data_IF_527044143646
#
_entry.id   IF_527044143646
#
_cell.length_a   1.000
_cell.length_b   1.000
_cell.length_c   1.000
_cell.angle_alpha   90.00
_cell.angle_beta   90.00
_cell.angle_gamma   90.00
#
_symmetry.space_group_name_H-M   'P 1'
#
loop_
_entity.id
_entity.type
_entity.pdbx_description
1 polymer ?
#
# COMPACT_ATOMS: atom_id res chain seq x y z
N UNK A 1 -22.09 15.83 15.47
CA UNK A 1 -22.04 13.97 15.43
C UNK A 1 -21.72 13.72 14.01
N UNK A 2 -22.23 14.23 13.02
CA UNK A 2 -21.31 13.99 11.56
C UNK A 2 -20.24 14.10 11.32
N UNK A 3 -19.72 14.96 12.14
CA UNK A 3 -17.77 14.84 12.04
C UNK A 3 -17.55 13.96 12.53
N UNK A 4 -17.73 13.51 13.69
CA UNK A 4 -17.43 12.11 14.40
C UNK A 4 -17.42 10.98 13.83
N UNK A 5 -18.72 10.60 13.04
CA UNK A 5 -18.92 9.68 12.18
C UNK A 5 -17.93 9.53 11.26
N UNK A 6 -17.53 10.81 10.48
CA UNK A 6 -17.14 10.73 9.40
C UNK A 6 -15.24 10.16 10.32
N UNK A 7 -14.88 11.29 11.09
CA UNK A 7 -13.39 10.60 11.33
C UNK A 7 -13.20 9.06 11.85
N UNK A 8 -14.42 8.57 13.07
CA UNK A 8 -14.09 7.48 13.32
C UNK A 8 -13.99 6.09 11.96
N UNK A 9 -14.82 6.62 10.59
CA UNK A 9 -14.73 6.04 9.41
C UNK A 9 -13.41 5.96 8.67
N UNK A 10 -12.82 7.03 8.55
CA UNK A 10 -11.74 7.71 7.76
C UNK A 10 -10.65 6.83 8.75
N UNK A 11 -10.50 6.73 9.87
CA UNK A 11 -9.60 6.29 10.79
C UNK A 11 -9.79 4.62 10.58
N UNK A 12 -10.85 3.84 10.30
CA UNK A 12 -10.89 2.86 10.48
C UNK A 12 -10.34 2.49 8.72
N UNK A 13 -11.22 3.52 7.74
CA UNK A 13 -10.62 3.23 6.85
C UNK A 13 -8.94 3.15 6.52
N UNK A 14 -8.32 4.44 7.07
CA UNK A 14 -6.67 4.15 7.23
C UNK A 14 -5.89 2.95 7.69
N UNK A 15 -6.93 2.47 9.15
CA UNK A 15 -6.81 1.01 9.32
C UNK A 15 -6.58 0.18 8.32
N UNK A 16 -7.42 -0.13 7.64
CA UNK A 16 -7.58 -1.41 6.46
C UNK A 16 -6.79 -1.05 5.57
N UNK A 17 -6.27 -0.29 5.28
CA UNK A 17 -4.67 0.55 4.26
C UNK A 17 -3.79 -0.03 4.60
N UNK A 18 -3.42 -0.58 6.15
CA UNK A 18 -2.27 -1.30 6.81
C UNK A 18 -2.70 -2.72 6.70
N UNK A 19 -3.74 -3.46 6.78
CA UNK A 19 -3.84 -4.27 6.60
C UNK A 19 -3.17 -5.31 5.42
N UNK A 20 -3.23 -4.75 4.63
CA UNK A 20 -2.04 -5.58 3.31
C UNK A 20 -0.51 -6.28 4.41
N UNK A 21 0.16 -5.00 4.86
CA UNK A 21 0.77 -5.20 5.74
C UNK A 21 1.49 -6.23 6.77
N UNK A 22 0.43 -6.46 7.18
CA UNK A 22 -0.17 -7.41 8.28
C UNK A 22 -0.12 -8.88 7.22
N UNK A 23 -0.55 -8.61 6.24
CA UNK A 23 -0.78 -10.07 5.53
C UNK A 23 0.66 -10.40 4.61
N UNK A 24 1.10 -9.45 4.19
CA UNK A 24 2.56 -9.62 3.68
C UNK A 24 3.65 -10.08 4.32
N UNK A 25 4.81 -10.68 3.67
CA UNK A 25 5.98 -11.33 4.64
C UNK A 25 6.69 -10.27 4.92
N UNK A 26 6.74 -9.00 4.15
CA UNK A 26 7.98 -7.49 4.79
C UNK A 26 8.19 -7.38 5.91
N UNK A 27 9.29 -7.35 6.59
CA UNK A 27 9.13 -6.83 7.84
C UNK A 27 9.06 -5.66 8.30
N UNK A 28 9.37 -4.95 7.52
CA UNK A 28 9.30 -3.37 7.67
C UNK A 28 7.73 -2.84 7.52
N UNK A 29 7.27 -3.20 6.20
CA UNK A 29 5.55 -3.17 6.20
C UNK A 29 4.60 -3.31 7.13
N UNK A 30 5.56 -4.91 7.80
CA UNK A 30 4.45 -5.53 9.02
C UNK A 30 5.12 -4.69 10.34
N UNK A 31 5.73 -4.06 10.51
CA UNK A 31 6.77 -3.35 11.41
C UNK A 31 5.25 -2.08 11.39
N UNK A 32 5.74 -1.42 10.28
CA UNK A 32 4.74 -0.37 10.14
C UNK A 32 3.39 -0.36 10.41
N UNK A 33 2.85 -1.24 10.08
CA UNK A 33 1.67 -1.63 10.43
C UNK A 33 1.06 -1.72 11.83
N UNK A 34 1.59 -2.74 12.35
CA UNK A 34 1.85 -3.42 13.52
C UNK A 34 1.78 -1.87 14.85
N UNK A 35 2.94 -1.44 14.49
CA UNK A 35 2.63 0.48 14.99
C UNK A 35 1.64 1.31 15.00
N UNK A 36 1.38 1.59 13.12
CA UNK A 36 0.25 2.47 13.04
C UNK A 36 -1.07 2.10 13.07
N UNK A 37 -1.74 0.37 13.13
CA UNK A 37 -2.86 0.31 13.38
C UNK A 37 -3.53 0.44 14.82
N UNK A 38 -2.85 0.10 15.73
CA UNK A 38 -3.29 0.18 17.20
C UNK A 38 -4.14 1.47 17.56
N UNK A 39 -3.22 3.10 16.94
CA UNK A 39 -3.13 3.75 17.53
C UNK A 39 -4.57 4.55 16.55
N UNK A 40 -4.79 4.10 15.29
CA UNK A 40 -6.30 4.20 14.56
C UNK A 40 -7.50 3.68 15.48
N UNK A 41 -7.23 2.12 15.57
CA UNK A 41 -8.49 1.45 16.40
C UNK A 41 -8.23 2.72 17.49
N UNK A 42 -7.72 2.92 18.64
CA UNK A 42 -7.85 3.29 19.91
C UNK A 42 -8.49 4.62 19.65
N UNK A 43 -8.10 5.16 18.35
CA UNK A 43 -8.91 6.97 18.01
C UNK A 43 -10.40 7.05 17.82
N UNK A 44 -10.42 5.66 17.27
CA UNK A 44 -11.85 5.33 16.85
C UNK A 44 -13.19 4.78 17.59
N UNK A 45 -12.64 3.80 18.40
CA UNK A 45 -13.01 4.04 20.16
C UNK A 45 -12.78 5.06 21.09
N UNK A 46 -12.47 5.78 20.92
CA UNK A 46 -12.28 6.55 21.64
C UNK A 46 -13.25 7.93 21.11
N UNK A 47 -13.17 7.77 20.05
CA UNK A 47 -14.04 9.12 19.01
C UNK A 47 -15.75 8.54 19.16
N UNK A 48 -15.67 7.29 19.18
CA UNK A 48 -17.22 6.78 19.67
C UNK A 48 -17.60 6.92 21.09
N UNK A 49 -16.91 6.51 21.95
CA UNK A 49 -17.34 6.68 23.43
C UNK A 49 -17.26 8.62 24.10
N UNK A 50 -16.26 9.02 23.12
CA UNK A 50 -16.60 10.51 23.75
C UNK A 50 -17.74 11.33 22.79
N UNK A 51 -17.99 10.78 21.70
CA UNK A 51 -19.55 11.07 20.99
C UNK A 51 -21.09 10.58 21.52
N UNK A 52 -20.91 9.67 21.90
CA UNK A 52 -21.99 8.54 21.87
C UNK A 52 -22.01 8.07 22.92
N UNK A 53 -21.06 8.69 23.76
CA UNK A 53 -21.27 7.87 25.31
C UNK A 53 -21.14 9.47 26.55
N UNK A 54 -21.24 10.30 25.87
CA UNK A 54 -20.48 11.86 26.15
C UNK A 54 -19.47 11.67 27.36
N UNK A 55 -18.15 10.87 27.42
CA UNK A 55 -17.21 10.63 27.84
C UNK A 55 -16.31 12.09 27.45
N UNK A 56 -16.12 12.73 28.41
CA UNK A 56 -15.07 13.69 28.55
C UNK A 56 -13.76 13.43 28.45
N UNK A 57 -13.68 12.27 29.08
CA UNK A 57 -11.55 12.13 29.13
C UNK A 57 -11.62 11.87 27.74
N UNK A 58 -12.81 10.61 26.92
CA UNK A 58 -12.77 10.35 25.76
C UNK A 58 -12.56 10.76 24.78
N UNK A 59 -12.91 12.15 24.41
CA UNK A 59 -13.33 13.33 23.83
C UNK A 59 -11.47 14.27 23.94
N UNK A 60 -11.26 14.35 24.96
CA UNK A 60 -9.71 14.77 24.86
C UNK A 60 -8.35 14.01 24.39
N UNK A 61 -8.52 12.39 24.79
CA UNK A 61 -7.85 11.83 24.25
C UNK A 61 -7.97 11.62 22.99
N UNK A 62 -9.06 11.40 22.16
CA UNK A 62 -9.65 11.20 20.95
C UNK A 62 -9.31 12.86 20.26
N UNK A 63 -8.98 13.95 20.68
CA UNK A 63 -8.76 14.91 20.15
C UNK A 63 -6.94 14.90 20.40
N UNK A 64 -6.21 14.37 20.93
CA UNK A 64 -4.95 14.12 21.37
C UNK A 64 -4.44 13.32 20.29
N UNK A 65 -5.49 12.29 20.17
CA UNK A 65 -4.85 10.77 19.13
C UNK A 65 -4.95 11.79 18.09
N UNK A 66 -6.34 12.51 17.45
CA UNK A 66 -6.23 12.78 16.26
C UNK A 66 -4.77 14.04 15.60
N UNK A 67 -4.06 14.42 16.68
CA UNK A 67 -2.97 15.21 16.37
C UNK A 67 -1.92 14.29 15.93
N UNK A 68 -2.05 13.60 16.28
CA UNK A 68 -0.25 12.76 15.57
C UNK A 68 -0.57 12.26 14.06
N UNK A 69 -1.56 11.73 13.43
CA UNK A 69 -1.59 12.01 12.29
C UNK A 69 -1.61 13.03 11.52
N UNK A 70 -2.19 14.32 11.85
CA UNK A 70 -1.75 15.59 11.62
C UNK A 70 -0.61 16.11 11.87
N UNK A 71 0.48 15.65 12.57
CA UNK A 71 1.78 15.96 13.04
C UNK A 71 2.55 15.16 11.68
N UNK A 72 2.47 13.73 11.52
CA UNK A 72 2.89 13.01 10.81
C UNK A 72 1.96 13.55 9.18
N UNK A 73 1.14 13.96 8.97
CA UNK A 73 1.00 14.55 7.51
C UNK A 73 1.80 16.37 7.45
N UNK A 74 1.46 16.61 8.50
CA UNK A 74 2.08 17.97 8.28
C UNK A 74 4.07 17.84 8.16
N UNK A 75 4.57 17.06 8.96
CA UNK A 75 5.74 16.41 8.29
C UNK A 75 6.09 16.27 7.29
N UNK A 76 5.38 15.25 6.74
CA UNK A 76 5.57 14.67 5.14
C UNK A 76 5.00 15.64 4.35
N UNK A 77 4.13 16.84 4.00
CA UNK A 77 3.28 17.91 3.53
C UNK A 77 4.30 18.85 3.53
N UNK A 78 5.28 19.14 4.35
CA UNK A 78 6.64 20.27 4.34
C UNK A 78 8.13 19.44 3.22
N UNK A 79 7.87 18.02 3.90
CA UNK A 79 8.81 17.29 3.16
C UNK A 79 8.77 17.62 1.26
N UNK A 80 7.39 17.20 1.17
CA UNK A 80 7.10 16.45 -0.20
C UNK A 80 7.18 18.17 -1.40
N UNK A 81 6.61 18.81 -0.33
CA UNK A 81 6.84 20.76 -0.67
C UNK A 81 8.35 20.57 -1.16
N UNK A 82 8.94 20.54 -0.64
CA UNK A 82 10.27 20.85 -0.85
C UNK A 82 10.98 20.04 -2.24
N UNK A 83 10.10 18.86 -2.00
CA UNK A 83 10.65 17.56 -3.33
C UNK A 83 10.01 18.22 -4.50
N UNK A 84 9.65 19.31 -4.75
CA UNK A 84 8.44 19.18 -5.97
C UNK A 84 6.83 17.90 -5.99
N UNK A 85 6.53 16.96 -5.33
CA UNK A 85 5.88 16.38 -4.92
C UNK A 85 4.53 16.08 -6.00
N UNK A 86 3.95 15.03 -6.47
CA UNK A 86 2.78 15.05 -7.23
C UNK A 86 1.69 15.42 -6.56
N UNK A 87 0.74 16.18 -7.42
CA UNK A 87 0.06 16.90 -6.44
C UNK A 87 -1.58 15.66 -5.84
N UNK A 88 -1.42 14.44 -6.89
CA UNK A 88 -2.18 13.51 -5.97
C UNK A 88 -1.81 13.33 -4.56
N UNK A 89 -0.36 13.62 -4.09
CA UNK A 89 0.27 12.90 -2.61
C UNK A 89 -0.14 14.21 -2.20
N UNK A 90 0.40 15.40 -2.57
CA UNK A 90 0.13 16.51 -1.93
C UNK A 90 -1.30 16.37 -1.68
N UNK A 91 -2.49 16.33 -2.51
CA UNK A 91 -3.98 16.17 -2.04
C UNK A 91 -4.09 14.85 -0.95
N UNK A 92 -3.57 14.06 -1.16
CA UNK A 92 -4.04 13.27 0.18
C UNK A 92 -3.33 13.57 1.24
N UNK A 93 -2.67 13.77 1.47
CA UNK A 93 -2.09 14.73 2.52
C UNK A 93 -2.75 15.92 3.33
N UNK A 94 -3.44 16.79 2.35
CA UNK A 94 -3.87 17.64 2.43
C UNK A 94 -5.76 17.44 3.07
N UNK A 95 -5.81 16.12 2.78
CA UNK A 95 -7.25 15.37 2.92
C UNK A 95 -6.99 14.45 4.49
N UNK A 96 -5.95 13.96 4.77
CA UNK A 96 -5.47 13.70 6.00
C UNK A 96 -5.49 14.94 7.15
N UNK A 97 -4.58 16.00 6.57
CA UNK A 97 -4.97 17.23 7.55
C UNK A 97 -6.30 17.57 7.55
N UNK A 98 -7.06 17.94 6.93
CA UNK A 98 -8.03 18.24 7.03
C UNK A 98 -9.58 17.34 7.63
N UNK A 99 -9.43 15.90 7.63
CA UNK A 99 -10.20 15.25 8.47
C UNK A 99 -9.73 14.98 9.96
N UNK A 100 -8.20 14.80 10.09
CA UNK A 100 -7.98 15.08 11.63
C UNK A 100 -7.72 15.98 12.40
N UNK A 101 -7.12 17.02 11.71
CA UNK A 101 -7.42 18.42 12.03
C UNK A 101 -9.08 18.72 12.62
N UNK A 102 -9.67 18.64 11.40
CA UNK A 102 -11.60 19.15 11.86
C UNK A 102 -11.74 18.44 12.93
N UNK A 103 -11.43 16.77 13.12
CA UNK A 103 -11.99 16.01 13.62
C UNK A 103 -11.74 16.38 15.38
N UNK A 104 -10.16 17.00 15.96
CA UNK A 104 -9.50 17.63 16.75
C UNK A 104 -10.27 18.96 16.87
N UNK A 105 -10.60 19.73 16.16
CA UNK A 105 -11.13 20.39 16.72
C UNK A 105 -12.87 20.20 16.66
N UNK A 106 -13.35 19.50 16.22
CA UNK A 106 -14.47 18.96 16.60
C UNK A 106 -14.58 18.45 18.20
N UNK A 107 -13.50 17.29 18.58
CA UNK A 107 -13.74 16.52 19.56
C UNK A 107 -13.37 17.55 21.05
N UNK A 108 -12.58 18.58 20.64
CA UNK A 108 -12.14 20.06 21.54
C UNK A 108 -12.65 20.96 21.86
N UNK A 109 -14.17 21.23 20.84
CA UNK A 109 -15.00 21.92 21.09
C UNK A 109 -16.55 20.94 21.51
N UNK A 110 -16.17 19.86 21.42
CA UNK A 110 -17.37 18.81 21.87
C UNK A 110 -16.86 18.70 23.77
N UNK A 111 -15.41 18.59 23.79
CA UNK A 111 -15.13 18.22 25.16
C UNK A 111 -15.39 19.72 25.92
N UNK A 112 -15.18 20.55 25.56
CA UNK A 112 -15.47 22.08 26.18
C UNK A 112 -17.09 22.35 26.60
N UNK A 113 -17.88 21.61 25.30
CA UNK A 113 -19.42 21.92 25.83
C UNK A 113 -19.90 20.51 26.91
N UNK A 114 -19.32 19.88 27.17
CA UNK A 114 -19.67 19.17 27.77
C UNK A 114 -19.04 19.08 29.30
N UNK A 115 -17.56 19.66 29.70
CA UNK A 115 -17.31 20.33 30.27
C UNK A 115 -18.01 21.59 31.15
N UNK A 116 -18.74 21.96 30.27
CA UNK A 116 -19.29 23.60 30.86
C UNK A 116 -20.67 23.19 31.04
N UNK A 117 -21.55 22.04 30.56
CA UNK A 117 -22.58 21.70 30.94
C UNK A 117 -23.74 21.46 31.98
N UNK A 118 -22.61 21.10 33.21
CA UNK A 118 -23.23 21.32 34.22
C UNK A 118 -23.59 22.45 34.71
N UNK A 119 -22.39 23.39 35.19
CA UNK A 119 -22.82 25.24 34.85
C UNK A 119 -23.91 25.38 34.17
N UNK A 120 -24.15 25.29 33.29
CA UNK A 120 -25.28 25.82 32.63
C UNK A 120 -26.45 24.98 32.56
N UNK A 121 -26.41 24.42 33.59
CA UNK A 121 -27.87 23.37 33.87
C UNK A 121 -28.51 22.08 32.94
N UNK A 122 -27.67 22.05 31.95
CA UNK A 122 -27.73 21.28 30.46
C UNK A 122 -28.05 19.95 30.85
N UNK A 123 -29.52 19.13 30.54
CA UNK A 123 -28.58 18.06 30.36
C UNK A 123 -28.25 16.88 29.56
N UNK A 124 -27.31 16.70 29.77
CA UNK A 124 -26.49 15.59 29.19
C UNK A 124 -26.79 14.38 29.10
N UNK A 125 -27.94 13.86 27.59
CA UNK A 125 -28.00 12.30 27.15
C UNK A 125 -27.40 11.31 27.67
N UNK A 126 -26.74 10.99 28.69
CA UNK A 126 -25.92 9.62 28.77
C UNK A 126 -27.00 8.57 28.42
N UNK A 127 -26.24 7.50 26.97
CA UNK A 127 -26.39 6.14 27.16
C UNK A 127 -25.55 5.51 27.15
N UNK A 128 -26.40 4.03 27.89
CA UNK A 128 -25.50 3.26 28.63
C UNK A 128 -25.81 1.83 27.77
N UNK A 129 -26.17 1.72 26.51
CA UNK A 129 -26.20 0.36 25.49
C UNK A 129 -25.48 0.61 24.63
N UNK A 130 -25.35 -0.44 23.49
CA UNK A 130 -25.27 -0.41 22.24
C UNK A 130 -26.53 -0.64 21.71
N UNK A 131 -26.71 0.52 21.13
CA UNK A 131 -28.00 0.46 19.80
C UNK A 131 -27.86 -0.57 18.69
N UNK A 132 -28.54 -0.51 18.14
CA UNK A 132 -28.79 -1.25 16.99
C UNK A 132 -27.85 -1.02 15.55
N UNK A 133 -28.30 0.84 15.83
CA UNK A 133 -26.88 1.61 14.68
C UNK A 133 -26.07 1.52 15.06
N UNK A 134 -24.97 1.68 16.25
CA UNK A 134 -24.07 1.13 16.74
C UNK A 134 -23.52 -0.32 16.45
N UNK A 135 -23.91 -1.28 16.35
CA UNK A 135 -23.68 -2.51 15.40
C UNK A 135 -23.71 -2.82 14.43
N UNK A 136 -24.77 -1.34 13.37
CA UNK A 136 -24.84 -1.32 12.01
C UNK A 136 -23.78 -0.69 11.49
N UNK A 137 -23.13 0.29 12.72
CA UNK A 137 -21.76 0.91 12.29
C UNK A 137 -20.48 0.42 12.29
N UNK A 138 -20.39 -0.59 13.69
CA UNK A 138 -19.40 -1.96 13.56
C UNK A 138 -19.43 -2.30 12.59
N UNK A 139 -20.44 -3.11 11.89
CA UNK A 139 -19.80 -3.99 10.21
C UNK A 139 -19.95 -3.79 9.48
N UNK A 140 -20.58 -2.16 9.14
CA UNK A 140 -19.96 -1.44 7.87
C UNK A 140 -18.52 -0.97 8.01
N UNK A 141 -17.57 -0.50 9.42
CA UNK A 141 -16.17 -0.35 9.35
C UNK A 141 -15.79 -1.57 9.49
N UNK A 142 -15.95 -2.74 10.00
CA UNK A 142 -15.81 -3.93 9.40
C UNK A 142 -15.52 -4.16 8.02
N UNK A 143 -16.61 -4.05 7.32
CA UNK A 143 -16.94 -4.69 5.68
C UNK A 143 -15.93 -3.20 5.30
N UNK A 144 -16.21 -2.12 5.45
CA UNK A 144 -15.24 -0.95 4.82
C UNK A 144 -13.78 -1.35 5.02
N UNK A 145 -12.94 -1.99 6.52
CA UNK A 145 -11.50 -2.69 6.27
C UNK A 145 -11.73 -3.58 5.67
N UNK A 146 -12.18 -4.56 4.87
CA UNK A 146 -12.50 -5.10 4.47
C UNK A 146 -11.90 -5.06 2.76
N UNK A 147 -13.08 -4.03 2.46
CA UNK A 147 -13.31 -3.40 1.24
C UNK A 147 -12.05 -3.11 0.72
N UNK A 148 -11.88 -1.77 1.50
CA UNK A 148 -10.62 -1.00 1.16
C UNK A 148 -9.17 -2.28 1.34
N UNK A 149 -9.17 -3.13 2.26
CA UNK A 149 -7.94 -3.67 2.70
C UNK A 149 -7.70 -5.10 1.65
N UNK A 150 -8.59 -5.92 1.10
CA UNK A 150 -8.78 -7.29 0.32
C UNK A 150 -8.50 -6.76 -0.81
N UNK A 151 -8.70 -5.53 -1.83
CA UNK A 151 -8.11 -5.08 -2.97
C UNK A 151 -6.80 -4.76 -3.18
N UNK A 152 -6.11 -4.35 -1.80
CA UNK A 152 -4.57 -4.35 -1.57
C UNK A 152 -3.64 -5.99 -1.21
N UNK A 153 -4.45 -6.61 -0.69
CA UNK A 153 -4.07 -7.51 0.25
C UNK A 153 -4.13 -8.51 -0.71
N UNK A 154 -4.31 -8.66 -2.09
CA UNK A 154 -4.54 -9.63 -3.11
C UNK A 154 -3.15 -10.27 -3.62
N UNK A 155 -3.09 -11.48 -2.97
CA UNK A 155 -1.73 -12.11 -3.15
C UNK A 155 -0.82 -12.19 -4.32
N UNK A 156 0.61 -11.65 -4.75
CA UNK A 156 1.07 -11.83 -5.92
C UNK A 156 1.09 -12.61 -6.42
N UNK A 157 0.01 -12.89 -7.31
CA UNK A 157 0.01 -14.05 -8.28
C UNK A 157 1.04 -13.99 -9.80
N UNK A 158 2.02 -14.68 -9.66
CA UNK A 158 2.79 -14.91 -11.10
C UNK A 158 1.88 -15.79 -11.87
N UNK A 159 1.22 -14.78 -13.11
CA UNK A 159 0.83 -15.68 -14.10
C UNK A 159 1.23 -16.71 -15.22
N UNK A 160 1.43 -17.45 -14.76
CA UNK A 160 1.74 -18.43 -15.78
C UNK A 160 1.13 -18.82 -17.21
N UNK A 161 1.24 -18.37 -18.42
CA UNK A 161 0.45 -18.13 -19.48
C UNK A 161 1.47 -18.78 -21.15
N UNK A 162 0.33 -18.82 -21.78
CA UNK A 162 0.81 -18.98 -22.95
C UNK A 162 1.56 -17.25 -23.40
N UNK A 163 2.04 -16.72 -24.36
CA UNK A 163 3.11 -16.06 -24.95
C UNK A 163 2.04 -15.10 -25.98
N UNK A 164 0.37 -16.10 -26.32
CA UNK A 164 -0.13 -15.10 -27.00
C UNK A 164 -1.20 -14.69 -25.96
N UNK A 165 -0.79 -14.57 -24.22
CA UNK A 165 -1.85 -14.41 -23.88
C UNK A 165 -1.33 -13.19 -22.84
N UNK A 166 -0.19 -13.04 -22.97
CA UNK A 166 0.46 -11.82 -22.19
C UNK A 166 0.33 -10.44 -22.75
N UNK A 167 -0.08 -9.61 -21.78
CA UNK A 167 -0.47 -8.29 -22.58
C UNK A 167 1.02 -7.11 -22.93
N UNK A 168 2.42 -8.25 -23.12
CA UNK A 168 3.76 -7.86 -23.79
C UNK A 168 3.83 -8.40 -24.91
N UNK A 169 4.70 -7.18 -25.69
CA UNK A 169 5.51 -8.11 -27.08
C UNK A 169 6.20 -8.95 -26.44
N UNK A 170 6.43 -10.31 -27.16
CA UNK A 170 7.44 -11.45 -26.43
C UNK A 170 8.02 -11.80 -28.37
N UNK A 171 9.23 -12.49 -28.34
CA UNK A 171 9.63 -13.07 -29.16
C UNK A 171 9.06 -13.91 -30.12
N UNK A 172 8.49 -14.70 -31.44
CA UNK A 172 8.04 -15.53 -32.06
C UNK A 172 8.62 -17.00 -31.32
N UNK A 173 7.66 -17.80 -30.72
CA UNK A 173 8.48 -19.52 -29.98
C UNK A 173 8.94 -19.06 -28.47
N UNK A 174 8.40 -18.30 -27.79
CA UNK A 174 8.51 -17.97 -26.76
C UNK A 174 7.57 -18.71 -25.97
N UNK A 175 8.01 -19.52 -24.64
CA UNK A 175 7.55 -20.57 -23.75
C UNK A 175 7.57 -20.31 -22.71
N UNK A 176 6.41 -20.88 -21.61
CA UNK A 176 6.80 -20.95 -20.50
C UNK A 176 6.82 -19.79 -19.60
N UNK A 177 5.74 -18.74 -19.93
CA UNK A 177 5.86 -17.54 -20.03
C UNK A 177 5.01 -17.62 -18.40
N UNK A 178 6.04 -16.61 -17.78
CA UNK A 178 5.39 -16.57 -16.36
C UNK A 178 5.84 -15.22 -16.00
N UNK A 179 4.98 -14.03 -15.68
CA UNK A 179 5.13 -12.69 -16.08
C UNK A 179 4.31 -12.41 -14.48
N UNK A 180 4.33 -11.03 -13.94
CA UNK A 180 3.91 -10.25 -12.79
C UNK A 180 3.88 -8.90 -12.99
N UNK A 181 2.46 -8.54 -13.39
CA UNK A 181 2.88 -6.72 -13.84
C UNK A 181 1.90 -6.52 -12.35
N UNK A 182 2.82 -5.32 -11.74
CA UNK A 182 2.68 -4.93 -10.54
C UNK A 182 3.10 -3.61 -10.77
N UNK A 183 2.36 -2.08 -10.71
CA UNK A 183 2.68 -0.86 -11.52
C UNK A 183 3.12 -0.47 -9.97
N UNK A 184 4.60 -0.21 -9.97
CA UNK A 184 5.26 0.24 -10.87
C UNK A 184 6.46 -0.60 -11.45
N UNK A 185 6.55 -1.83 -10.70
CA UNK A 185 7.12 -3.19 -11.75
C UNK A 185 6.43 -3.99 -12.21
N UNK A 186 7.29 -4.25 -13.60
CA UNK A 186 6.91 -5.43 -14.54
C UNK A 186 8.20 -6.21 -14.55
N UNK A 187 7.81 -7.25 -14.38
CA UNK A 187 8.86 -8.71 -14.48
C UNK A 187 8.00 -9.68 -14.97
N UNK A 188 8.63 -10.11 -15.98
CA UNK A 188 8.46 -11.34 -17.05
C UNK A 188 9.67 -12.20 -17.20
N UNK A 189 9.34 -13.71 -17.13
CA UNK A 189 11.10 -14.52 -17.51
C UNK A 189 9.87 -15.20 -18.75
N UNK A 190 10.33 -15.65 -19.53
CA UNK A 190 10.24 -17.09 -20.73
C UNK A 190 11.57 -17.25 -20.91
N UNK A 191 11.36 -18.81 -22.15
CA UNK A 191 12.15 -19.72 -22.81
C UNK A 191 12.32 -19.01 -23.94
N UNK A 192 13.08 -19.50 -24.94
CA UNK A 192 13.43 -18.86 -26.35
C UNK A 192 14.83 -19.07 -26.32
N UNK A 193 14.87 -19.43 -27.73
CA UNK A 193 16.50 -19.56 -28.42
C UNK A 193 17.08 -18.40 -28.44
N UNK A 194 18.46 -18.66 -28.27
CA UNK A 194 19.27 -17.76 -28.78
C UNK A 194 19.28 -16.77 -29.83
N UNK A 195 19.21 -17.07 -31.04
CA UNK A 195 18.79 -16.36 -32.03
C UNK A 195 18.06 -15.91 -32.66
N UNK A 196 16.83 -16.38 -31.84
CA UNK A 196 15.38 -15.55 -31.76
C UNK A 196 15.75 -14.28 -30.53
N UNK A 197 15.67 -14.73 -29.83
CA UNK A 197 15.94 -13.56 -28.44
C UNK A 197 17.11 -12.40 -28.91
N UNK A 198 18.37 -12.60 -29.67
CA UNK A 198 19.04 -11.49 -30.51
C UNK A 198 18.55 -10.56 -31.51
N UNK A 199 17.89 -11.67 -32.69
CA UNK A 199 17.06 -10.92 -33.44
C UNK A 199 15.75 -9.91 -33.09
N UNK A 200 14.95 -10.73 -31.96
CA UNK A 200 14.17 -9.16 -31.47
C UNK A 200 14.63 -8.38 -30.61
N UNK A 201 15.67 -8.26 -29.52
CA UNK A 201 16.37 -7.27 -29.18
C UNK A 201 17.77 -6.39 -29.47
N UNK A 202 18.08 -7.24 -30.24
CA UNK A 202 19.32 -6.36 -30.93
C UNK A 202 19.78 -5.04 -31.71
N UNK A 203 18.68 -4.74 -32.10
CA UNK A 203 18.00 -3.23 -32.60
C UNK A 203 17.75 -2.77 -31.46
N UNK A 204 16.82 -2.98 -30.95
CA UNK A 204 16.24 -1.82 -29.78
C UNK A 204 17.00 -1.93 -28.24
N UNK A 205 18.10 -2.61 -27.65
CA UNK A 205 18.96 -2.62 -27.10
C UNK A 205 20.04 -3.13 -26.83
N UNK A 206 21.18 -2.13 -26.45
CA UNK A 206 22.52 -2.40 -26.91
C UNK A 206 22.76 -3.69 -25.67
N UNK A 207 22.89 -4.52 -25.84
CA UNK A 207 23.39 -6.09 -25.34
C UNK A 207 24.59 -6.36 -25.08
N UNK A 208 24.83 -6.48 -23.89
CA UNK A 208 26.33 -6.90 -23.61
C UNK A 208 26.81 -8.44 -23.64
N UNK A 209 28.06 -9.20 -23.65
CA UNK A 209 28.32 -10.32 -23.29
C UNK A 209 28.04 -10.20 -21.53
N UNK A 210 28.03 -11.23 -20.84
CA UNK A 210 28.47 -10.97 -19.17
C UNK A 210 29.42 -11.78 -19.56
N UNK A 211 29.81 -10.71 -18.64
CA UNK A 211 31.60 -11.02 -18.09
C UNK A 211 31.87 -11.05 -16.43
N UNK A 212 31.62 -12.30 -16.13
CA UNK A 212 31.88 -13.17 -14.47
C UNK A 212 30.34 -13.41 -14.45
N UNK A 213 30.06 -12.75 -13.99
CA UNK A 213 28.16 -13.16 -13.29
C UNK A 213 27.49 -11.86 -13.37
N UNK A 214 26.07 -12.17 -13.52
CA UNK A 214 25.07 -11.34 -13.45
C UNK A 214 24.01 -12.09 -12.60
N UNK A 215 23.56 -11.08 -11.83
CA UNK A 215 22.63 -11.61 -10.76
C UNK A 215 21.29 -10.91 -11.20
N UNK A 216 20.42 -12.12 -11.25
CA UNK A 216 19.25 -12.02 -11.70
C UNK A 216 17.82 -12.21 -10.67
N UNK A 217 17.19 -11.78 -10.54
CA UNK A 217 15.94 -11.97 -10.24
C UNK A 217 14.76 -12.88 -10.75
N UNK A 218 14.45 -13.80 -9.52
CA UNK A 218 13.97 -15.36 -10.57
C UNK A 218 12.32 -15.67 -9.76
N UNK A 219 11.65 -15.59 -10.54
CA UNK A 219 10.17 -16.01 -10.36
C UNK A 219 10.10 -17.33 -9.60
N UNK A 220 9.89 -18.32 -8.57
CA UNK A 220 9.98 -19.42 -8.48
C UNK A 220 8.72 -20.04 -7.25
N UNK A 221 8.11 -20.77 -7.57
CA UNK A 221 7.48 -21.58 -6.87
C UNK A 221 5.54 -20.88 -7.42
N UNK A 222 5.94 -20.52 -9.16
CA UNK A 222 4.39 -19.79 -9.64
C UNK A 222 3.29 -20.35 -9.76
N UNK A 223 3.26 -21.98 -9.01
CA UNK A 223 2.48 -23.01 -9.72
C UNK A 223 0.75 -22.77 -8.92
N UNK A 224 0.77 -22.07 -7.40
CA UNK A 224 -0.48 -22.20 -7.11
C UNK A 224 -0.94 -20.74 -5.96
N UNK A 225 0.13 -20.15 -5.45
CA UNK A 225 -0.47 -18.86 -4.58
C UNK A 225 0.03 -17.79 -4.11
N UNK A 226 1.65 -18.22 -3.83
CA UNK A 226 2.60 -16.87 -3.66
C UNK A 226 3.73 -17.01 -4.84
N UNK A 227 4.32 -16.90 -5.54
CA UNK A 227 6.10 -16.57 -6.30
C UNK A 227 6.77 -16.01 -5.30
N UNK A 228 8.18 -16.85 -5.36
CA UNK A 228 8.92 -15.98 -4.21
C UNK A 228 10.04 -15.86 -5.69
N UNK A 229 10.57 -13.87 -5.10
CA UNK A 229 11.66 -13.63 -5.22
C UNK A 229 13.05 -14.40 -5.24
N UNK A 230 13.56 -14.89 -6.15
CA UNK A 230 14.88 -15.47 -5.12
C UNK A 230 15.69 -14.91 -6.33
N UNK A 231 17.55 -14.95 -5.79
CA UNK A 231 18.58 -13.97 -6.46
C UNK A 231 18.68 -15.11 -6.60
N UNK A 232 19.62 -15.30 -8.39
CA UNK A 232 20.17 -16.13 -8.92
C UNK A 232 21.23 -15.65 -10.17
N UNK A 233 22.46 -16.62 -9.86
CA UNK A 233 23.61 -15.72 -10.88
C UNK A 233 23.58 -16.57 -12.12
N UNK A 234 23.98 -16.11 -12.85
CA UNK A 234 23.92 -16.14 -14.23
C UNK A 234 24.98 -15.80 -15.25
N UNK A 235 25.75 -16.98 -15.38
CA UNK A 235 27.58 -16.91 -15.61
C UNK A 235 27.23 -16.92 -17.39
N UNK A 236 26.49 -17.24 -18.11
CA UNK A 236 26.46 -17.35 -19.39
C UNK A 236 25.42 -16.50 -20.10
N UNK A 237 25.85 -15.95 -20.88
CA UNK A 237 24.83 -14.82 -22.42
C UNK A 237 24.52 -13.98 -22.30
N UNK A 238 23.44 -12.72 -22.41
CA UNK A 238 23.67 -11.53 -22.43
C UNK A 238 22.67 -10.72 -21.27
N UNK A 239 23.61 -8.97 -20.80
CA UNK A 239 22.66 -8.64 -20.55
C UNK A 239 22.78 -7.47 -21.19
N UNK A 240 21.46 -6.35 -20.54
CA UNK A 240 21.41 -4.92 -21.07
C UNK A 240 20.80 -4.61 -19.22
N UNK A 241 21.58 -3.45 -19.16
CA UNK A 241 21.03 -2.61 -18.13
C UNK A 241 21.26 -1.22 -18.27
N UNK A 242 19.48 -0.67 -17.96
CA UNK A 242 19.44 0.64 -18.57
C UNK A 242 19.03 1.15 -16.84
N UNK A 243 19.37 2.56 -16.69
CA UNK A 243 19.42 2.93 -15.21
C UNK A 243 19.16 4.67 -15.47
N UNK A 244 17.88 5.32 -15.40
CA UNK A 244 17.68 6.32 -15.16
C UNK A 244 17.53 7.03 -13.63
N UNK A 245 17.88 8.01 -13.25
CA UNK A 245 17.21 8.69 -12.34
C UNK A 245 15.87 7.44 -11.03
N UNK A 246 14.83 7.52 -11.48
CA UNK A 246 13.88 6.74 -10.86
C UNK A 246 13.61 5.69 -11.64
N UNK A 247 13.98 5.02 -12.98
CA UNK A 247 13.71 4.43 -13.92
C UNK A 247 14.61 2.72 -13.62
N UNK A 248 14.29 1.78 -13.60
CA UNK A 248 15.48 0.25 -13.98
C UNK A 248 14.91 0.06 -14.94
N UNK A 249 15.52 -0.38 -15.99
CA UNK A 249 15.47 -1.85 -17.40
C UNK A 249 16.38 -2.63 -17.05
N UNK A 250 15.59 -3.68 -16.69
CA UNK A 250 17.08 -4.96 -16.82
C UNK A 250 16.84 -5.98 -17.76
N UNK A 251 17.74 -6.83 -18.23
CA UNK A 251 17.01 -7.71 -19.05
C UNK A 251 18.46 -8.45 -19.51
N UNK A 252 17.75 -9.53 -19.02
CA UNK A 252 19.18 -10.97 -18.77
C UNK A 252 18.67 -12.14 -19.62
N UNK A 253 19.44 -12.75 -20.60
CA UNK A 253 19.50 -13.98 -21.46
C UNK A 253 20.31 -15.13 -20.43
N UNK A 254 19.85 -15.97 -19.85
CA UNK A 254 20.53 -17.02 -19.39
C UNK A 254 21.01 -18.49 -20.45
N UNK A 255 22.03 -18.41 -21.05
CA UNK A 255 22.33 -19.60 -22.35
C UNK A 255 22.06 -20.94 -21.53
N UNK A 256 22.44 -21.50 -20.92
CA UNK A 256 22.14 -22.28 -19.82
C UNK A 256 20.84 -23.13 -19.76
N UNK A 257 19.81 -21.77 -19.09
CA UNK A 257 18.63 -22.49 -19.06
C UNK A 257 17.87 -21.81 -20.47
N UNK A 258 17.83 -21.33 -21.53
CA UNK A 258 17.63 -20.30 -22.33
C UNK A 258 16.72 -19.46 -22.07
N UNK A 259 16.62 -18.59 -21.41
CA UNK A 259 15.80 -18.29 -20.46
C UNK A 259 15.98 -17.08 -20.54
N UNK A 260 15.09 -16.19 -20.60
CA UNK A 260 15.13 -14.58 -20.66
C UNK A 260 14.35 -14.18 -19.31
N UNK A 261 15.05 -13.27 -18.66
CA UNK A 261 14.49 -12.68 -17.29
C UNK A 261 14.44 -10.96 -17.57
N UNK A 262 13.32 -10.29 -17.27
CA UNK A 262 13.50 -9.29 -17.61
C UNK A 262 12.66 -8.57 -16.25
N UNK A 263 13.02 -6.97 -15.93
CA UNK A 263 12.82 -6.67 -14.61
C UNK A 263 13.01 -5.05 -15.62
N UNK A 264 12.01 -4.41 -14.71
CA UNK A 264 11.57 -2.86 -14.80
C UNK A 264 11.06 -2.71 -13.99
N UNK A 265 11.78 -1.39 -13.15
CA UNK A 265 10.68 -0.71 -12.05
C UNK A 265 11.18 0.86 -12.42
N UNK A 266 9.81 1.46 -12.04
CA UNK A 266 9.51 2.92 -11.67
C UNK A 266 10.20 3.30 -10.19
N UNK A 267 10.93 4.26 -9.37
CA UNK A 267 10.72 4.17 -8.20
C UNK A 267 9.54 5.03 -7.36
#
# INVERSE_FOLDING_TARGET
>A
MVAAVVSMVSALALAGAFLPGLIYLDACTTIGSLIMMPPLIGFAIQQYRGTFRANETALLTAAAGALLPVGLAGLMLVTLSFQGAPLDLLSMVGGVLLIFGGAAAANFHWYRTLRLAPAECRFVPSRRGISLREMFFAVAAIGLIFAVGLPLAKPHYAHKVAASETPFSLPKGAKDVTYMDRNPQTFYMYTVDEQTFLDFYQDSYELEPIEGSASILALTNCTETAYNITRKQVFQGWVYEWHHEDQGTYLIYDRDQQRVYYHSHTR
#
